data_IF_074171297732
#
_entry.id   IF_074171297732
#
_cell.length_a   1.000
_cell.length_b   1.000
_cell.length_c   1.000
_cell.angle_alpha   90.00
_cell.angle_beta   90.00
_cell.angle_gamma   90.00
#
_symmetry.space_group_name_H-M   'P 1'
#
loop_
_entity.id
_entity.type
_entity.pdbx_description
1 polymer ?
#
# COMPACT_ATOMS: atom_id res chain seq x y z
N UNK A 1 -11.69 8.17 -6.67
CA UNK A 1 -10.48 7.35 -6.19
C UNK A 1 -10.90 5.47 -5.96
N UNK A 2 -11.93 5.80 -5.92
CA UNK A 2 -12.63 4.57 -5.94
C UNK A 2 -13.10 4.17 -7.55
N UNK A 3 -13.03 2.59 -7.95
CA UNK A 3 -13.12 2.41 -9.29
C UNK A 3 -14.92 2.24 -9.37
N UNK A 4 -15.31 2.44 -9.82
CA UNK A 4 -17.13 2.62 -10.57
C UNK A 4 -16.99 1.75 -11.32
N UNK A 5 -16.01 1.45 -12.13
CA UNK A 5 -16.32 0.64 -13.84
C UNK A 5 -15.22 -0.77 -13.41
N UNK A 6 -15.90 -1.74 -14.13
CA UNK A 6 -15.46 -3.02 -14.51
C UNK A 6 -14.39 -2.86 -15.66
N UNK A 7 -12.84 -2.80 -15.89
CA UNK A 7 -12.54 -2.58 -16.88
C UNK A 7 -12.35 -3.92 -17.09
N UNK A 8 -12.57 -5.04 -18.26
CA UNK A 8 -12.73 -5.70 -18.99
C UNK A 8 -11.86 -6.88 -19.42
N UNK A 9 -10.40 -6.16 -19.25
CA UNK A 9 -8.98 -6.72 -19.87
C UNK A 9 -7.82 -6.30 -19.44
N UNK A 10 -7.75 -7.06 -18.02
CA UNK A 10 -6.33 -7.26 -17.30
C UNK A 10 -6.30 -8.79 -17.47
N UNK A 11 -5.02 -8.60 -17.99
CA UNK A 11 -3.80 -9.84 -18.36
C UNK A 11 -2.90 -9.74 -17.77
N UNK A 12 -3.09 -10.99 -16.21
CA UNK A 12 -1.53 -10.65 -15.15
C UNK A 12 -0.57 -11.57 -16.16
N UNK A 13 0.59 -11.41 -16.11
CA UNK A 13 1.90 -12.03 -16.38
C UNK A 13 2.26 -13.30 -15.18
N UNK A 14 2.94 -13.65 -15.86
CA UNK A 14 3.45 -14.98 -14.59
C UNK A 14 4.77 -14.10 -14.09
N UNK A 15 5.63 -13.29 -14.66
CA UNK A 15 6.40 -12.58 -14.46
C UNK A 15 6.21 -11.07 -13.38
N UNK A 16 4.47 -11.04 -13.19
CA UNK A 16 4.21 -9.58 -12.82
C UNK A 16 4.62 -9.50 -11.29
N UNK A 17 4.54 -8.77 -10.73
CA UNK A 17 5.08 -8.25 -9.14
C UNK A 17 3.57 -9.00 -8.27
N UNK A 18 2.59 -9.00 -8.81
CA UNK A 18 1.00 -9.43 -8.18
C UNK A 18 1.21 -10.85 -8.15
N UNK A 19 1.86 -11.72 -9.15
CA UNK A 19 2.12 -13.22 -9.19
C UNK A 19 3.14 -13.58 -8.41
N UNK A 20 4.21 -13.17 -8.36
CA UNK A 20 5.49 -14.00 -7.77
C UNK A 20 5.48 -13.13 -5.85
N UNK A 21 5.64 -14.19 -5.50
CA UNK A 21 5.25 -14.15 -4.10
C UNK A 21 6.14 -13.27 -2.78
N UNK A 22 7.52 -13.10 -3.27
CA UNK A 22 8.25 -12.56 -1.60
C UNK A 22 9.50 -11.68 -2.85
N UNK A 23 9.90 -11.67 -3.76
CA UNK A 23 11.06 -10.96 -3.83
C UNK A 23 11.12 -9.72 -4.79
N UNK A 24 9.68 -9.42 -4.65
CA UNK A 24 9.49 -8.18 -5.54
C UNK A 24 8.65 -7.31 -4.97
N UNK A 25 8.31 -7.49 -3.45
CA UNK A 25 7.67 -6.18 -2.74
C UNK A 25 8.15 -5.72 -3.05
N UNK A 26 9.37 -5.19 -2.50
CA UNK A 26 10.31 -4.24 -2.30
C UNK A 26 10.70 -3.17 -3.83
N UNK A 27 10.05 -3.87 -4.63
CA UNK A 27 9.84 -3.17 -6.29
C UNK A 27 9.21 -2.02 -6.08
N UNK A 28 7.61 -2.40 -5.52
CA UNK A 28 6.72 -1.20 -5.38
C UNK A 28 7.02 0.12 -4.65
N UNK A 29 8.13 0.07 -3.44
CA UNK A 29 8.66 1.11 -2.90
C UNK A 29 9.54 2.21 -3.86
N UNK A 30 10.40 1.68 -5.02
CA UNK A 30 10.68 1.74 -5.62
C UNK A 30 9.99 2.72 -7.05
N UNK A 31 8.95 2.08 -7.22
CA UNK A 31 8.08 2.24 -8.20
C UNK A 31 7.27 3.75 -7.90
N UNK A 32 7.06 3.76 -6.20
CA UNK A 32 6.25 4.54 -5.55
C UNK A 32 7.28 5.78 -5.34
N UNK A 33 8.25 5.56 -4.83
CA UNK A 33 8.94 6.84 -4.91
C UNK A 33 9.67 7.37 -6.54
N UNK A 34 9.40 6.50 -7.69
CA UNK A 34 9.23 7.09 -8.88
C UNK A 34 8.53 8.08 -9.42
N UNK A 35 7.14 7.33 -8.85
CA UNK A 35 5.79 8.01 -9.47
C UNK A 35 5.41 9.71 -8.33
N UNK A 36 6.36 9.44 -7.17
CA UNK A 36 5.91 10.79 -6.47
C UNK A 36 7.08 11.36 -6.80
N UNK A 37 8.39 11.25 -7.45
CA UNK A 37 9.36 11.95 -7.77
C UNK A 37 9.15 12.93 -8.98
N UNK A 38 8.17 11.95 -9.99
CA UNK A 38 7.98 12.60 -11.35
C UNK A 38 6.67 13.87 -10.75
N UNK A 39 5.46 13.19 -10.37
CA UNK A 39 4.93 14.47 -9.98
C UNK A 39 5.47 15.53 -9.12
N UNK A 40 6.66 15.79 -8.39
CA UNK A 40 7.42 16.68 -7.17
C UNK A 40 7.68 17.16 -8.46
N UNK A 41 9.04 16.92 -9.48
CA UNK A 41 9.32 16.98 -10.10
C UNK A 41 8.82 18.49 -11.79
N UNK A 42 7.67 18.30 -12.03
CA UNK A 42 6.34 18.25 -12.72
C UNK A 42 5.81 19.23 -11.81
N UNK A 43 5.55 19.54 -10.79
CA UNK A 43 4.98 20.47 -9.70
C UNK A 43 3.55 19.73 -9.57
N UNK A 44 2.85 18.97 -10.15
CA UNK A 44 1.46 18.59 -10.12
C UNK A 44 1.27 18.33 -8.48
N UNK A 45 0.17 19.26 -8.07
CA UNK A 45 -0.11 18.86 -6.68
C UNK A 45 -2.09 18.70 -7.35
N UNK A 46 -2.50 18.13 -7.77
CA UNK A 46 -3.74 18.29 -7.70
C UNK A 46 -3.76 16.35 -8.17
N UNK A 47 -3.26 15.57 -7.77
CA UNK A 47 -3.20 14.14 -7.40
C UNK A 47 -3.47 13.77 -5.95
N UNK A 48 -2.43 14.89 -5.36
CA UNK A 48 -1.55 14.11 -4.19
C UNK A 48 -2.53 13.40 -3.26
N UNK A 49 -4.05 13.85 -2.62
CA UNK A 49 -4.74 12.81 -2.41
C UNK A 49 -4.83 11.45 -2.66
N UNK A 50 -5.39 11.87 -4.27
CA UNK A 50 -5.25 10.64 -4.63
C UNK A 50 -4.65 9.58 -4.71
N UNK A 51 -3.01 9.81 -5.13
CA UNK A 51 -1.74 9.46 -4.39
C UNK A 51 -1.49 8.81 -3.19
N UNK A 52 -1.61 9.47 -2.21
CA UNK A 52 -1.86 9.09 -0.85
C UNK A 52 -2.78 7.88 -0.39
N UNK A 53 -3.95 8.12 -0.84
CA UNK A 53 -4.91 7.63 -0.71
C UNK A 53 -4.81 5.74 -1.48
N UNK A 54 -4.55 5.61 -2.90
CA UNK A 54 -4.05 4.81 -3.56
C UNK A 54 -2.83 3.24 -2.66
N UNK A 55 -1.67 4.46 -2.64
CA UNK A 55 -0.65 4.03 -2.08
C UNK A 55 -0.66 3.59 -0.56
N UNK A 56 -1.47 3.88 0.10
CA UNK A 56 -1.26 3.45 1.59
C UNK A 56 -2.60 2.39 1.54
N UNK A 57 -3.68 2.29 0.77
CA UNK A 57 -4.44 1.39 0.34
C UNK A 57 -3.82 0.22 -0.08
N UNK A 58 -3.26 0.53 -0.73
CA UNK A 58 -2.24 -1.04 -1.55
C UNK A 58 -1.31 -1.27 -0.82
N UNK A 59 -0.33 -0.41 0.10
CA UNK A 59 0.22 -1.20 0.93
C UNK A 59 -0.07 -2.17 2.30
N UNK A 60 -1.26 -1.19 2.66
CA UNK A 60 -1.94 -2.04 3.65
C UNK A 60 -3.10 -2.95 3.80
N UNK A 61 -3.21 -2.98 2.35
CA UNK A 61 -4.28 -3.82 2.07
C UNK A 61 -4.32 -4.90 1.17
N UNK A 62 -3.57 -4.68 -0.13
CA UNK A 62 -3.19 -5.82 -1.16
C UNK A 62 -1.94 -6.33 -0.97
N UNK A 63 -0.58 -5.60 0.09
CA UNK A 63 0.91 -5.81 -0.02
C UNK A 63 0.51 -6.99 1.42
N UNK A 64 0.29 -5.66 2.62
CA UNK A 64 0.47 -6.14 3.85
C UNK A 64 -0.20 -7.22 3.98
N UNK A 65 -1.63 -7.79 3.59
CA UNK A 65 -2.28 -8.41 4.24
C UNK A 65 -2.34 -9.70 3.14
N UNK A 66 -2.12 -9.15 2.09
CA UNK A 66 -1.85 -10.74 0.96
C UNK A 66 -1.04 -11.57 0.56
N UNK A 67 0.21 -10.52 0.91
CA UNK A 67 1.56 -10.94 0.42
C UNK A 67 2.41 -11.12 1.50
N UNK A 68 2.70 -10.02 2.51
CA UNK A 68 3.85 -10.35 3.66
C UNK A 68 2.77 -10.91 4.64
N UNK A 69 2.33 -11.19 5.11
CA UNK A 69 1.29 -11.46 6.20
C UNK A 69 1.17 -13.08 5.87
N UNK A 70 1.50 -13.66 4.67
CA UNK A 70 1.24 -14.80 4.22
C UNK A 70 3.12 -15.36 4.19
N UNK A 71 3.82 -14.35 4.13
CA UNK A 71 5.28 -15.29 4.11
C UNK A 71 5.85 -16.09 5.05
N UNK A 72 6.51 -17.09 4.81
CA UNK A 72 6.88 -17.88 6.27
C UNK A 72 8.18 -17.27 6.83
N UNK A 73 9.19 -17.25 5.87
CA UNK A 73 10.52 -16.87 6.53
C UNK A 73 9.83 -15.22 7.63
N UNK A 74 9.97 -15.71 8.78
CA UNK A 74 9.91 -14.44 9.76
C UNK A 74 10.58 -13.34 9.68
N UNK A 75 11.85 -13.39 9.22
CA UNK A 75 12.72 -12.31 9.43
C UNK A 75 12.38 -11.78 8.03
N UNK A 76 11.98 -12.08 6.90
CA UNK A 76 11.53 -11.35 5.95
C UNK A 76 10.41 -10.91 5.82
N UNK A 77 9.33 -11.10 6.14
CA UNK A 77 8.34 -10.95 7.42
C UNK A 77 8.24 -9.40 7.89
N UNK A 78 9.02 -9.64 9.29
CA UNK A 78 9.33 -8.82 10.03
C UNK A 78 10.12 -7.37 9.42
N UNK A 79 11.16 -8.15 8.80
CA UNK A 79 11.68 -6.63 7.67
C UNK A 79 10.74 -5.63 6.80
N UNK A 80 9.91 -6.36 5.96
CA UNK A 80 8.47 -6.18 4.81
C UNK A 80 7.41 -4.98 5.77
N UNK A 81 7.12 -6.26 7.17
CA UNK A 81 6.15 -5.34 7.75
C UNK A 81 7.04 -3.66 8.18
N UNK A 82 8.22 -3.52 9.11
CA UNK A 82 8.75 -2.03 8.98
C UNK A 82 8.87 -1.49 8.09
N UNK A 83 9.41 -1.92 6.96
CA UNK A 83 9.57 -1.00 5.37
C UNK A 83 8.43 -0.82 5.51
N UNK A 84 6.91 -1.24 5.33
CA UNK A 84 5.38 -0.69 4.73
C UNK A 84 5.50 0.72 6.02
N UNK A 85 5.51 0.21 7.25
CA UNK A 85 5.41 1.15 8.37
C UNK A 85 6.28 2.30 8.50
N UNK A 86 7.36 2.18 8.28
CA UNK A 86 8.55 3.29 7.84
C UNK A 86 7.96 3.74 6.96
N UNK A 87 7.66 3.56 5.24
CA UNK A 87 7.12 4.08 4.33
C UNK A 87 5.79 5.05 4.10
N UNK A 88 4.93 4.76 4.95
CA UNK A 88 3.77 5.67 5.04
C UNK A 88 4.15 6.47 6.46
N UNK A 89 4.69 6.26 7.40
CA UNK A 89 4.78 6.94 8.19
C UNK A 89 5.78 8.36 8.00
N UNK A 90 6.81 8.20 6.71
CA UNK A 90 8.23 9.26 6.39
C UNK A 90 6.82 9.66 4.86
N UNK A 91 6.59 9.15 4.22
CA UNK A 91 5.51 9.82 2.99
C UNK A 91 4.43 10.24 3.07
N UNK A 92 3.38 9.56 3.64
CA UNK A 92 1.96 9.97 4.12
C UNK A 92 2.01 10.04 5.60
N UNK A 93 2.53 10.62 6.40
CA UNK A 93 2.19 11.19 7.81
C UNK A 93 0.56 11.40 8.52
N UNK A 94 0.08 12.00 7.31
CA UNK A 94 -1.54 12.63 8.00
C UNK A 94 -2.34 11.64 7.09
N UNK A 95 -2.30 10.37 5.88
CA UNK A 95 -2.67 9.69 5.78
C UNK A 95 -4.16 8.94 6.01
N UNK A 96 -4.15 9.36 7.51
CA UNK A 96 -5.70 8.83 8.06
C UNK A 96 -6.90 10.35 7.61
N UNK A 97 -6.42 11.28 7.62
CA UNK A 97 -7.09 12.15 7.22
C UNK A 97 -7.55 12.19 5.66
N UNK A 98 -6.88 11.43 5.03
CA UNK A 98 -7.42 11.76 3.30
C UNK A 98 -8.70 11.63 2.90
N UNK A 99 -9.36 12.46 2.17
CA UNK A 99 -10.94 12.47 2.37
C UNK A 99 -11.38 11.16 1.63
N UNK A 100 -10.71 10.66 1.12
CA UNK A 100 -10.89 9.18 0.20
C UNK A 100 -11.62 8.23 1.22
N UNK A 101 -10.96 8.19 2.90
CA UNK A 101 -11.77 7.28 3.74
C UNK A 101 -13.01 7.78 4.08
N UNK A 102 -13.42 8.68 3.55
CA UNK A 102 -14.56 9.01 4.63
C UNK A 102 -16.21 8.63 3.51
N UNK A 103 -15.40 7.72 2.69
CA UNK A 103 -16.58 6.67 1.82
C UNK A 103 -16.40 5.30 2.79
N UNK A 104 -18.07 4.96 2.58
CA UNK A 104 -17.93 3.95 3.17
C UNK A 104 -17.46 2.49 2.25
N UNK A 105 -16.99 1.53 2.98
CA UNK A 105 -16.14 1.03 2.61
C UNK A 105 -15.60 -0.55 3.55
N UNK A 106 -15.96 -1.63 3.46
CA UNK A 106 -15.13 -2.52 3.99
C UNK A 106 -13.92 -2.45 4.31
N UNK A 107 -13.05 -1.81 3.43
CA UNK A 107 -11.86 -2.05 2.71
C UNK A 107 -11.08 -0.47 3.73
N UNK A 108 -11.94 1.08 3.79
CA UNK A 108 -11.57 1.96 3.89
C UNK A 108 -12.00 1.48 5.33
N UNK A 109 -12.57 0.67 5.85
CA UNK A 109 -13.12 0.70 7.90
C UNK A 109 -11.79 -0.59 8.63
N UNK A 110 -11.67 -0.76 7.22
CA UNK A 110 -9.89 -1.82 7.51
C UNK A 110 -8.97 -0.75 8.18
N UNK A 111 -8.58 0.31 6.92
CA UNK A 111 -7.95 1.20 6.82
C UNK A 111 -7.52 2.03 8.38
N UNK A 112 -8.89 2.49 8.29
CA UNK A 112 -9.37 3.43 9.87
C UNK A 112 -9.04 2.64 10.91
N UNK A 113 -8.95 1.36 10.98
CA UNK A 113 -8.48 0.53 12.53
C UNK A 113 -7.14 0.29 12.38
N UNK A 114 -6.53 0.22 11.41
CA UNK A 114 -4.80 0.50 11.53
C UNK A 114 -4.33 1.31 12.58
N UNK A 115 -3.68 0.95 12.99
CA UNK A 115 -2.98 2.06 14.00
C UNK A 115 -1.82 0.78 14.32
N UNK A 116 -0.96 1.55 15.74
CA UNK A 116 0.62 0.87 16.29
C UNK A 116 -0.13 -0.44 16.91
N UNK A 117 -1.53 -0.54 17.05
CA UNK A 117 -1.89 -1.61 18.11
C UNK A 117 -1.79 -2.89 17.00
N UNK A 118 -2.65 -2.77 16.24
CA UNK A 118 -2.60 -3.55 14.67
C UNK A 118 -1.27 -4.56 14.16
N UNK A 119 -0.68 -3.05 14.13
CA UNK A 119 0.93 -3.44 13.73
C UNK A 119 1.92 -4.17 14.20
N UNK A 120 1.41 -3.76 15.97
CA UNK A 120 2.60 -4.95 17.26
C UNK A 120 1.63 -6.58 16.77
N UNK A 121 0.39 -6.84 16.73
CA UNK A 121 -0.59 -7.85 16.34
C UNK A 121 -0.02 -8.47 15.09
N UNK A 122 0.41 -7.75 13.84
CA UNK A 122 1.07 -8.43 12.84
C UNK A 122 2.54 -8.93 13.18
N UNK A 123 3.24 -8.37 14.44
CA UNK A 123 4.93 -8.56 14.33
C UNK A 123 4.78 -10.46 14.88
N UNK A 124 3.24 -10.32 15.85
CA UNK A 124 3.26 -11.68 16.40
C UNK A 124 2.41 -12.80 15.53
N UNK A 125 2.14 -12.60 14.24
CA UNK A 125 1.44 -13.50 13.36
C UNK A 125 2.76 -13.63 12.39
#
# INVERSE_FOLDING_TARGET
AVDDHIGVHYVQRSNSISYNESTRIRDIFWIYNDIIEYYRVHKVTCYKDEMEYRFTRNLLGNVLIRKVLKQKDRKLKRELLSEIKNYIDTNFPNWKRNKYLSERSKQNLYLKMVNSITYKLFYLY
#
